data_IF_436674598587
#
_entry.id   IF_436674598587
#
_cell.length_a   1.000
_cell.length_b   1.000
_cell.length_c   1.000
_cell.angle_alpha   90.00
_cell.angle_beta   90.00
_cell.angle_gamma   90.00
#
_symmetry.space_group_name_H-M   'P 1'
#
loop_
_entity.id
_entity.type
_entity.pdbx_description
1 polymer ?
#
# COMPACT_ATOMS: atom_id res chain seq x y z
N UNK A 1 -1.11 1.71 14.29
CA UNK A 1 -1.94 1.99 13.39
C UNK A 1 -3.35 0.86 13.17
N UNK A 2 -4.36 1.48 12.97
CA UNK A 2 -5.48 0.88 12.77
C UNK A 2 -5.63 -0.04 11.59
N UNK A 3 -5.22 -1.33 11.23
CA UNK A 3 -5.20 -1.86 9.93
C UNK A 3 -6.70 -1.98 9.39
N UNK A 4 -6.78 -1.33 8.63
CA UNK A 4 -8.67 -1.27 7.37
C UNK A 4 -8.56 -2.71 7.25
N UNK A 5 -9.51 -3.03 7.63
CA UNK A 5 -9.88 -4.45 6.95
C UNK A 5 -11.16 -4.54 6.17
N UNK A 6 -10.91 -4.95 5.11
CA UNK A 6 -12.00 -5.78 3.97
C UNK A 6 -13.24 -5.20 3.91
N UNK A 7 -13.55 -6.48 5.22
CA UNK A 7 -14.99 -6.68 5.44
C UNK A 7 -16.00 -5.71 6.70
N UNK A 8 -14.84 -4.79 6.91
CA UNK A 8 -15.46 -4.06 8.09
C UNK A 8 -16.43 -2.72 7.56
N UNK A 9 -17.91 -2.26 7.93
CA UNK A 9 -18.20 -1.16 7.26
C UNK A 9 -17.27 0.06 7.57
N UNK A 10 -17.89 1.22 6.89
CA UNK A 10 -16.84 2.33 7.56
C UNK A 10 -17.22 3.26 7.04
N UNK A 11 -16.86 4.64 7.22
CA UNK A 11 -16.99 6.13 6.56
C UNK A 11 -15.76 6.41 5.66
N UNK A 12 -16.03 6.88 4.16
CA UNK A 12 -15.35 7.40 3.37
C UNK A 12 -15.57 9.03 3.58
N UNK A 13 -14.65 9.14 3.98
CA UNK A 13 -14.42 10.86 4.37
C UNK A 13 -13.62 11.62 3.16
N UNK A 14 -14.06 12.71 2.98
CA UNK A 14 -13.50 13.66 2.09
C UNK A 14 -13.27 15.03 2.73
N UNK A 15 -11.52 15.23 3.15
CA UNK A 15 -11.04 16.03 3.71
C UNK A 15 -10.70 17.35 2.41
N UNK A 16 -11.30 18.83 2.73
CA UNK A 16 -10.70 19.88 2.23
C UNK A 16 -9.47 20.34 2.84
N UNK A 17 -8.71 21.64 2.09
CA UNK A 17 -8.26 22.58 3.00
C UNK A 17 -8.59 23.77 2.91
N UNK A 18 -8.47 24.97 3.23
CA UNK A 18 -8.48 26.05 3.64
C UNK A 18 -7.42 27.05 2.95
N UNK A 19 -7.57 27.71 1.78
CA UNK A 19 -6.45 28.76 1.93
C UNK A 19 -6.07 29.04 3.00
N UNK A 20 -4.63 30.06 3.44
CA UNK A 20 -4.06 30.62 4.36
C UNK A 20 -4.68 31.53 4.81
N UNK A 21 -4.76 31.61 6.05
CA UNK A 21 -5.64 32.56 6.80
C UNK A 21 -7.43 33.20 6.36
N UNK A 22 -8.11 32.44 5.59
CA UNK A 22 -9.33 32.40 4.95
C UNK A 22 -10.39 31.41 5.20
N UNK A 23 -11.64 31.29 4.84
CA UNK A 23 -12.42 30.04 5.18
C UNK A 23 -12.61 30.11 3.32
N UNK A 24 -11.82 30.40 2.40
CA UNK A 24 -11.85 29.72 0.79
C UNK A 24 -11.33 28.47 0.87
N UNK A 25 -12.39 27.34 -0.03
CA UNK A 25 -11.72 26.18 0.02
C UNK A 25 -10.98 26.32 -1.05
N UNK A 26 -9.32 25.42 -1.04
CA UNK A 26 -8.69 25.13 -2.18
C UNK A 26 -9.50 24.06 -2.96
N UNK A 27 -8.76 23.87 -3.98
CA UNK A 27 -9.40 22.83 -4.78
C UNK A 27 -8.56 21.39 -4.69
N UNK A 28 -7.91 21.38 -3.45
CA UNK A 28 -7.40 20.16 -3.21
C UNK A 28 -7.80 19.44 -1.82
N UNK A 29 -8.34 18.25 -1.80
CA UNK A 29 -8.95 17.15 -1.27
C UNK A 29 -8.81 16.26 -1.00
N UNK A 30 -8.69 15.53 0.29
CA UNK A 30 -7.88 14.08 0.57
C UNK A 30 -9.16 12.95 0.59
N UNK A 31 -9.56 12.14 0.32
CA UNK A 31 -10.10 10.59 0.11
C UNK A 31 -9.83 9.57 0.89
N UNK A 32 -9.87 9.34 2.26
CA UNK A 32 -10.34 8.24 2.68
C UNK A 32 -10.94 7.67 3.55
N UNK A 33 -10.77 6.86 4.57
CA UNK A 33 -11.34 5.73 5.18
C UNK A 33 -11.29 5.93 6.53
N UNK A 34 -12.16 5.69 7.18
CA UNK A 34 -12.60 5.11 8.80
C UNK A 34 -13.28 4.08 9.00
N UNK A 35 -12.70 3.63 10.05
CA UNK A 35 -13.94 1.67 10.00
C UNK A 35 -13.75 1.76 11.36
N UNK A 36 -14.23 0.77 12.27
CA UNK A 36 -14.04 0.60 13.40
C UNK A 36 -14.91 1.53 14.52
N UNK A 37 -14.89 2.12 15.47
CA UNK A 37 -14.53 3.33 16.41
C UNK A 37 -13.89 4.85 16.68
N UNK A 38 -13.54 4.64 15.11
CA UNK A 38 -12.67 6.28 14.75
C UNK A 38 -13.59 6.75 14.25
N UNK A 39 -14.10 8.41 14.67
CA UNK A 39 -14.55 8.85 13.87
C UNK A 39 -13.36 9.79 12.81
N UNK A 40 -14.11 10.44 11.65
CA UNK A 40 -13.58 11.53 10.64
C UNK A 40 -12.92 12.46 11.17
N UNK A 41 -13.58 13.25 12.57
CA UNK A 41 -13.24 14.15 13.18
C UNK A 41 -12.12 13.91 13.81
N UNK A 42 -11.37 12.50 14.25
CA UNK A 42 -10.26 12.58 14.66
C UNK A 42 -9.13 12.24 13.62
N UNK A 43 -9.32 11.95 12.51
CA UNK A 43 -9.03 11.76 11.47
C UNK A 43 -8.33 13.11 10.68
N UNK A 44 -9.22 14.10 10.91
CA UNK A 44 -8.78 15.55 10.58
C UNK A 44 -8.08 16.37 11.62
N UNK A 45 -8.24 15.51 12.89
CA UNK A 45 -7.56 16.31 13.83
C UNK A 45 -6.13 16.07 13.73
N UNK A 46 -5.85 14.51 13.50
CA UNK A 46 -4.53 14.03 13.01
C UNK A 46 -3.91 14.50 12.34
N UNK A 47 -4.08 14.94 11.11
CA UNK A 47 -3.93 15.27 9.77
C UNK A 47 -4.12 17.07 9.44
N UNK A 48 -4.41 17.59 10.36
CA UNK A 48 -4.60 19.08 11.02
C UNK A 48 -2.90 19.26 11.64
N UNK A 49 -2.48 18.22 12.28
CA UNK A 49 -0.67 18.25 12.42
C UNK A 49 -0.18 18.30 11.83
N UNK A 50 0.81 19.38 11.78
CA UNK A 50 1.98 19.82 10.94
C UNK A 50 1.12 20.44 9.42
N UNK A 51 0.09 20.63 9.12
CA UNK A 51 -0.38 21.35 8.06
C UNK A 51 -0.73 22.96 8.15
N UNK A 52 -0.30 23.44 7.60
CA UNK A 52 -0.33 25.18 7.92
C UNK A 52 -2.25 25.36 7.41
N UNK A 53 -2.31 25.00 6.52
CA UNK A 53 -3.83 25.07 5.90
C UNK A 53 -4.67 23.96 7.30
N UNK A 54 -6.10 24.88 7.52
CA UNK A 54 -6.96 24.47 8.08
C UNK A 54 -8.04 23.38 7.36
N UNK A 55 -8.15 22.19 7.74
CA UNK A 55 -8.96 21.32 7.41
C UNK A 55 -10.15 21.60 7.94
N UNK A 56 -11.24 21.24 6.99
CA UNK A 56 -12.28 20.78 6.93
C UNK A 56 -13.02 19.47 6.56
N UNK A 57 -14.07 18.98 7.21
CA UNK A 57 -14.63 17.90 6.62
C UNK A 57 -15.66 18.32 5.33
N UNK A 58 -15.52 18.04 3.91
CA UNK A 58 -16.42 18.39 2.83
C UNK A 58 -17.57 17.65 3.10
N UNK A 59 -17.39 15.76 2.94
CA UNK A 59 -18.23 14.62 3.22
C UNK A 59 -17.64 13.52 3.73
N UNK A 60 -19.25 13.06 4.63
CA UNK A 60 -18.70 11.75 4.74
C UNK A 60 -20.28 10.85 4.28
N UNK A 61 -20.06 9.19 4.03
CA UNK A 61 -20.50 8.56 3.40
C UNK A 61 -20.32 7.37 3.95
N UNK A 62 -21.52 6.85 4.31
CA UNK A 62 -21.23 5.64 5.40
C UNK A 62 -21.38 4.16 4.16
N UNK A 63 -20.37 3.40 3.81
CA UNK A 63 -20.28 2.42 3.17
C UNK A 63 -20.36 1.16 3.83
N UNK A 64 -20.61 -0.20 3.18
CA UNK A 64 -20.59 -1.33 3.37
C UNK A 64 -18.82 -1.95 3.14
N UNK A 65 -19.05 -1.58 2.22
CA UNK A 65 -17.05 -1.68 1.75
C UNK A 65 -16.02 -0.59 1.15
N UNK A 66 -16.43 -0.16 2.62
CA UNK A 66 -15.16 1.10 2.50
C UNK A 66 -13.76 1.20 2.15
N UNK A 67 -13.80 0.23 2.37
CA UNK A 67 -12.46 -0.28 1.86
C UNK A 67 -12.14 -0.33 0.33
N UNK A 68 -12.59 -1.31 0.04
CA UNK A 68 -12.58 -1.28 -1.74
C UNK A 68 -13.45 -0.18 -2.25
N UNK A 69 -14.08 0.68 -1.67
CA UNK A 69 -14.29 2.04 -2.08
C UNK A 69 -13.22 3.03 -2.07
N UNK A 70 -12.62 2.94 -1.24
CA UNK A 70 -11.33 3.76 -0.99
C UNK A 70 -10.06 3.83 -1.80
N UNK A 71 -10.17 2.07 -2.62
CA UNK A 71 -9.27 1.33 -3.58
C UNK A 71 -9.62 2.29 -4.76
N UNK A 72 -10.93 1.80 -5.40
CA UNK A 72 -11.81 2.28 -6.27
C UNK A 72 -11.57 3.82 -6.64
N UNK A 73 -11.97 4.48 -5.53
CA UNK A 73 -11.83 5.93 -5.77
C UNK A 73 -10.09 6.51 -5.98
N UNK A 74 -9.53 5.90 -5.39
CA UNK A 74 -8.32 6.11 -5.83
C UNK A 74 -7.71 6.28 -6.96
N UNK A 75 -8.19 5.20 -7.87
CA UNK A 75 -7.90 4.51 -9.06
C UNK A 75 -8.78 5.33 -10.07
N UNK A 76 -9.82 5.59 -9.63
CA UNK A 76 -10.60 6.05 -10.76
C UNK A 76 -9.96 7.42 -10.54
N UNK A 77 -10.15 8.37 -9.48
CA UNK A 77 -9.47 9.79 -9.30
C UNK A 77 -7.82 10.16 -9.39
N UNK A 78 -7.13 9.17 -9.82
CA UNK A 78 -5.52 8.85 -10.33
C UNK A 78 -5.30 9.94 -10.99
N UNK A 79 -5.72 10.61 -11.97
CA UNK A 79 -5.67 11.00 -13.33
C UNK A 79 -5.08 13.03 -12.70
N UNK A 80 -5.88 13.27 -11.72
CA UNK A 80 -6.13 14.19 -10.70
C UNK A 80 -5.36 14.57 -9.57
N UNK A 81 -4.68 13.07 -9.08
CA UNK A 81 -3.94 12.81 -7.83
C UNK A 81 -2.28 13.45 -7.73
N UNK A 82 -2.78 14.71 -6.87
CA UNK A 82 -1.22 15.59 -6.47
C UNK A 82 -0.50 14.60 -5.46
N UNK A 83 -0.94 13.70 -4.58
CA UNK A 83 -0.08 12.69 -3.84
C UNK A 83 -0.88 11.39 -2.83
N UNK A 84 -0.69 10.66 -1.85
CA UNK A 84 -0.64 10.32 -1.86
C UNK A 84 -2.00 9.80 -1.87
N UNK A 85 -2.99 10.61 -1.11
CA UNK A 85 -4.53 10.28 -0.94
C UNK A 85 -5.17 12.04 -0.62
N UNK A 86 -4.83 12.46 -1.58
CA UNK A 86 -4.52 14.01 -1.93
C UNK A 86 -4.86 14.42 -3.78
N UNK A 87 -6.19 14.91 -3.41
CA UNK A 87 -6.31 15.27 -5.56
C UNK A 87 -6.65 16.43 -5.43
N UNK A 88 -6.78 16.70 -6.76
CA UNK A 88 -6.84 18.64 -7.42
C UNK A 88 -8.36 18.18 -7.61
N UNK A 89 -9.39 18.63 -6.68
CA UNK A 89 -10.88 18.92 -7.59
C UNK A 89 -11.27 20.19 -7.94
N UNK A 90 -10.07 20.58 -8.96
CA UNK A 90 -10.60 21.92 -9.56
C UNK A 90 -11.70 22.26 -9.80
N UNK A 91 -12.95 21.59 -10.23
CA UNK A 91 -14.10 21.61 -11.06
C UNK A 91 -15.20 21.88 -9.85
N UNK A 92 -16.04 22.81 -10.27
CA UNK A 92 -17.16 22.57 -8.90
C UNK A 92 -18.07 21.59 -8.60
N UNK A 93 -18.10 20.64 -9.77
CA UNK A 93 -19.05 19.67 -10.17
C UNK A 93 -18.12 18.44 -9.52
N UNK A 94 -16.95 18.71 -9.26
CA UNK A 94 -16.02 17.50 -8.81
C UNK A 94 -16.29 16.88 -7.83
N UNK A 95 -16.64 17.55 -6.62
CA UNK A 95 -16.78 16.70 -5.07
C UNK A 95 -18.28 16.24 -5.22
N UNK A 96 -19.69 16.58 -6.13
CA UNK A 96 -20.35 15.75 -5.99
C UNK A 96 -19.98 14.94 -6.91
N UNK A 97 -19.69 14.78 -8.24
CA UNK A 97 -18.87 13.43 -8.72
C UNK A 97 -18.46 12.28 -8.05
N UNK A 98 -17.48 12.88 -7.33
CA UNK A 98 -16.85 12.17 -5.85
C UNK A 98 -17.57 11.45 -5.11
N UNK A 99 -18.51 12.26 -4.72
CA UNK A 99 -19.67 11.68 -3.99
C UNK A 99 -20.98 10.31 -4.45
N UNK A 100 -20.62 10.75 -5.77
CA UNK A 100 -21.46 9.76 -6.39
C UNK A 100 -20.70 8.53 -6.42
N UNK A 101 -19.46 8.74 -7.03
CA UNK A 101 -18.63 7.54 -7.08
C UNK A 101 -18.79 6.96 -6.21
N UNK A 102 -18.05 7.16 -5.30
CA UNK A 102 -18.40 6.53 -3.46
C UNK A 102 -19.74 5.63 -3.48
N UNK A 103 -20.49 6.03 -3.86
CA UNK A 103 -22.36 5.72 -3.77
C UNK A 103 -22.11 4.12 -4.83
N UNK A 104 -21.88 4.61 -5.72
CA UNK A 104 -21.85 3.52 -6.57
C UNK A 104 -20.81 2.28 -7.04
N UNK A 105 -19.57 2.40 -6.04
CA UNK A 105 -18.81 1.67 -5.83
C UNK A 105 -18.88 1.00 -4.49
N UNK A 106 -20.43 1.62 -3.69
CA UNK A 106 -20.76 0.40 -2.27
C UNK A 106 -21.53 0.05 -2.71
N UNK A 107 -22.30 0.36 -3.70
CA UNK A 107 -23.69 -0.44 -4.11
C UNK A 107 -22.92 -1.41 -5.64
N UNK A 108 -22.09 -1.25 -6.00
CA UNK A 108 -21.13 -2.43 -6.62
C UNK A 108 -20.02 -3.69 -5.56
N UNK A 109 -19.91 -3.35 -4.66
CA UNK A 109 -19.17 -4.14 -3.67
C UNK A 109 -19.81 -4.63 -2.41
N UNK A 110 -21.13 -3.52 -1.48
CA UNK A 110 -21.44 -3.56 -0.48
C UNK A 110 -22.35 -5.05 -0.22
N UNK A 111 -22.96 -5.40 -1.22
CA UNK A 111 -23.44 -6.76 -1.09
C UNK A 111 -22.52 -8.15 -1.25
N UNK A 112 -21.56 -7.77 -2.11
CA UNK A 112 -20.48 -8.69 -1.54
C UNK A 112 -20.01 -8.96 -0.44
N UNK A 113 -19.52 -8.04 0.03
CA UNK A 113 -18.41 -7.99 1.59
C UNK A 113 -20.03 -8.13 2.80
N UNK A 114 -21.10 -7.56 2.33
CA UNK A 114 -22.00 -8.21 3.23
C UNK A 114 -21.84 -9.62 3.74
N UNK A 115 -21.78 -10.27 2.28
CA UNK A 115 -22.33 -12.01 2.24
C UNK A 115 -20.81 -12.48 3.26
N UNK A 116 -19.91 -11.93 2.72
CA UNK A 116 -18.47 -12.18 3.13
C UNK A 116 -18.05 -11.77 4.51
N UNK A 117 -18.57 -10.81 5.36
CA UNK A 117 -18.56 -10.69 6.66
C UNK A 117 -18.59 -11.94 7.58
N UNK A 118 -19.86 -12.38 7.45
CA UNK A 118 -19.68 -13.85 8.87
C UNK A 118 -18.84 -14.68 8.41
N UNK A 119 -18.34 -14.95 6.99
CA UNK A 119 -17.65 -16.24 6.81
C UNK A 119 -16.11 -15.49 7.01
N UNK A 120 -15.99 -14.44 6.96
CA UNK A 120 -14.43 -13.88 7.12
C UNK A 120 -14.13 -13.81 8.69
N UNK A 121 -15.33 -13.64 9.39
CA UNK A 121 -14.78 -13.75 11.03
C UNK A 121 -14.95 -15.46 11.81
N UNK A 122 -15.48 -16.08 11.05
CA UNK A 122 -16.00 -17.72 11.05
C UNK A 122 -14.54 -18.15 11.71
N UNK A 123 -14.18 -19.41 12.15
CA UNK A 123 -13.25 -20.20 11.98
C UNK A 123 -13.57 -20.84 11.06
N UNK A 124 -12.44 -21.34 9.91
CA UNK A 124 -12.44 -22.36 8.25
C UNK A 124 -13.39 -23.25 9.01
N UNK A 125 -13.70 -24.00 8.21
CA UNK A 125 -13.72 -25.71 8.18
C UNK A 125 -12.41 -26.10 7.51
N UNK A 126 -11.29 -26.99 7.98
CA UNK A 126 -10.80 -27.55 7.23
C UNK A 126 -11.21 -28.27 6.14
N UNK A 127 -10.47 -28.62 5.18
CA UNK A 127 -10.68 -29.27 3.93
C UNK A 127 -11.34 -28.24 2.70
N UNK A 128 -11.70 -28.72 1.62
CA UNK A 128 -12.40 -28.27 0.40
C UNK A 128 -13.97 -28.06 0.97
N UNK A 129 -14.23 -27.15 -0.06
CA UNK A 129 -15.41 -27.00 -0.02
C UNK A 129 -16.30 -27.94 -1.22
N UNK A 130 -16.45 -29.26 -0.36
CA UNK A 130 -17.18 -30.07 -1.23
C UNK A 130 -18.87 -29.79 -1.58
N UNK A 131 -19.61 -29.03 -1.10
CA UNK A 131 -21.17 -28.27 -1.70
C UNK A 131 -20.57 -26.79 -2.81
N UNK A 132 -19.38 -27.09 -3.26
CA UNK A 132 -19.24 -26.24 -4.28
C UNK A 132 -20.20 -26.98 -5.66
N UNK A 133 -21.47 -25.95 -6.55
CA UNK A 133 -21.86 -26.50 -7.35
C UNK A 133 -21.19 -26.65 -8.50
N UNK A 134 -21.12 -27.28 -9.58
CA UNK A 134 -20.10 -27.61 -10.91
C UNK A 134 -20.21 -25.85 -11.57
N UNK A 135 -21.54 -25.15 -11.98
CA UNK A 135 -21.03 -23.76 -12.11
C UNK A 135 -20.61 -23.08 -11.43
N UNK A 136 -20.75 -22.91 -10.15
CA UNK A 136 -19.74 -22.15 -9.00
C UNK A 136 -18.02 -23.07 -8.83
N UNK A 137 -17.82 -23.60 -9.31
CA UNK A 137 -16.70 -24.31 -9.10
C UNK A 137 -15.82 -23.90 -10.43
N UNK A 138 -16.59 -24.09 -11.82
CA UNK A 138 -16.02 -23.33 -13.17
C UNK A 138 -15.90 -21.95 -13.06
N UNK A 139 -16.85 -21.21 -12.30
CA UNK A 139 -16.73 -19.40 -12.06
C UNK A 139 -15.46 -19.55 -11.11
N UNK A 140 -14.84 -20.71 -9.98
CA UNK A 140 -13.57 -20.04 -9.19
C UNK A 140 -12.46 -20.38 -10.03
N UNK A 141 -12.36 -21.43 -11.05
CA UNK A 141 -11.19 -22.25 -12.15
C UNK A 141 -11.13 -20.91 -12.64
N UNK A 142 -12.26 -20.32 -13.24
CA UNK A 142 -12.40 -18.76 -14.51
C UNK A 142 -11.34 -17.66 -13.36
N UNK A 143 -11.96 -17.34 -12.10
CA UNK A 143 -10.81 -16.38 -10.98
C UNK A 143 -9.42 -16.92 -10.55
N UNK A 144 -9.38 -17.76 -10.99
CA UNK A 144 -7.89 -18.50 -10.93
C UNK A 144 -7.02 -18.12 -11.84
N UNK A 145 -7.91 -18.42 -12.94
CA UNK A 145 -6.87 -18.21 -14.38
C UNK A 145 -6.95 -16.63 -14.45
N UNK A 146 -7.74 -15.49 -14.49
CA UNK A 146 -7.70 -14.55 -14.47
C UNK A 146 -7.06 -14.01 -13.28
N UNK A 147 -7.13 -14.33 -12.37
CA UNK A 147 -5.99 -13.60 -11.67
C UNK A 147 -4.27 -14.07 -11.34
N UNK A 148 -4.40 -15.28 -12.24
CA UNK A 148 -2.66 -15.60 -13.01
C UNK A 148 -2.12 -14.91 -13.97
N UNK A 149 -3.21 -14.46 -14.70
CA UNK A 149 -2.80 -13.01 -16.22
C UNK A 149 -2.46 -11.76 -15.15
N UNK A 150 -3.63 -11.23 -14.37
CA UNK A 150 -3.16 -10.20 -13.92
C UNK A 150 -1.97 -10.43 -12.98
N UNK A 151 -1.55 -11.20 -12.33
CA UNK A 151 -0.24 -11.51 -11.62
C UNK A 151 0.72 -11.34 -12.58
N UNK A 152 1.20 -12.14 -13.99
CA UNK A 152 2.23 -12.02 -14.61
C UNK A 152 1.91 -10.42 -15.56
N UNK A 153 0.96 -10.19 -15.62
CA UNK A 153 0.67 -8.50 -16.12
C UNK A 153 1.39 -7.76 -15.41
N UNK A 154 0.82 -7.71 -13.96
CA UNK A 154 1.88 -7.30 -12.60
C UNK A 154 3.09 -7.38 -12.34
N UNK A 155 3.44 -8.58 -12.95
CA UNK A 155 5.12 -9.00 -12.61
C UNK A 155 6.11 -7.72 -13.91
N UNK A 156 5.38 -8.30 -14.70
CA UNK A 156 5.87 -7.25 -16.02
C UNK A 156 6.03 -5.78 -16.04
N UNK A 157 4.98 -5.10 -15.00
CA UNK A 157 5.13 -3.77 -14.57
C UNK A 157 5.89 -3.45 -13.70
N UNK A 158 6.22 -4.45 -12.83
CA UNK A 158 7.07 -4.28 -11.62
C UNK A 158 8.48 -4.06 -12.04
N UNK A 159 8.44 -4.83 -13.12
CA UNK A 159 10.20 -4.50 -13.70
C UNK A 159 10.41 -3.65 -14.72
N UNK A 160 9.79 -2.91 -15.03
CA UNK A 160 9.29 -1.74 -15.56
C UNK A 160 9.32 -0.43 -14.99
N UNK A 161 8.39 -0.69 -13.97
CA UNK A 161 8.49 0.92 -12.82
C UNK A 161 9.60 0.68 -12.30
N UNK A 162 10.30 -0.67 -11.56
CA UNK A 162 10.94 -0.29 -10.35
C UNK A 162 12.63 0.12 -11.14
N UNK A 163 12.44 -0.94 -12.75
CA UNK A 163 13.79 -0.06 -13.91
C UNK A 163 13.86 1.06 -13.93
N UNK A 164 12.96 2.06 -14.18
CA UNK A 164 12.41 3.23 -14.85
C UNK A 164 13.18 4.10 -13.15
N UNK A 165 12.54 3.58 -12.06
CA UNK A 165 13.21 4.51 -10.77
C UNK A 165 14.46 4.18 -10.93
N UNK A 166 15.38 2.88 -11.04
CA UNK A 166 16.87 3.25 -10.38
C UNK A 166 17.22 3.71 -11.87
N UNK A 167 16.87 3.92 -13.03
CA UNK A 167 17.61 4.67 -14.27
C UNK A 167 17.42 6.22 -13.54
N UNK A 168 15.92 6.76 -13.43
CA UNK A 168 15.78 8.08 -12.93
C UNK A 168 16.74 8.43 -11.34
N UNK A 169 17.09 7.55 -10.65
CA UNK A 169 18.01 7.78 -9.88
C UNK A 169 19.31 8.13 -9.77
N UNK A 170 20.33 6.86 -10.90
CA UNK A 170 21.17 6.96 -12.17
C UNK A 170 20.94 8.73 -12.62
N UNK A 171 20.24 9.04 -12.95
CA UNK A 171 20.58 10.51 -13.79
C UNK A 171 20.16 11.84 -12.94
N UNK A 172 19.65 11.55 -11.75
CA UNK A 172 19.52 12.09 -10.67
C UNK A 172 21.69 12.70 -9.91
N UNK A 173 21.73 11.07 -9.91
CA UNK A 173 22.94 11.05 -9.08
C UNK A 173 22.80 11.26 -7.54
N UNK A 174 23.80 12.24 -6.90
CA UNK A 174 23.87 12.82 -5.52
C UNK A 174 23.16 14.41 -5.49
N UNK A 175 22.39 14.59 -6.57
CA UNK A 175 21.86 15.81 -7.00
C UNK A 175 20.20 16.09 -6.57
N UNK A 176 19.49 16.53 -5.66
CA UNK A 176 17.91 16.41 -5.61
C UNK A 176 17.62 17.53 -6.91
N UNK A 177 16.61 16.67 -7.47
CA UNK A 177 15.53 16.98 -8.31
C UNK A 177 14.56 17.63 -7.88
N UNK A 178 14.69 18.94 -7.78
CA UNK A 178 13.18 19.57 -7.07
C UNK A 178 12.18 19.46 -7.91
N UNK A 179 12.41 19.67 -9.17
CA UNK A 179 11.19 19.13 -10.13
C UNK A 179 10.16 18.20 -9.74
N UNK A 180 9.64 18.19 -9.33
CA UNK A 180 8.15 17.75 -9.27
C UNK A 180 8.06 16.09 -9.17
N UNK A 181 9.22 15.55 -9.61
CA UNK A 181 9.19 13.74 -9.53
C UNK A 181 10.11 13.00 -8.48
N UNK A 182 11.46 13.77 -8.09
CA UNK A 182 12.02 13.25 -7.32
C UNK A 182 12.95 13.86 -6.45
N UNK A 183 12.45 13.18 -4.91
CA UNK A 183 13.45 14.31 -3.73
C UNK A 183 14.31 13.26 -3.25
N UNK A 184 16.15 13.89 -3.72
CA UNK A 184 17.06 13.49 -2.79
C UNK A 184 16.71 13.41 -1.44
N UNK A 185 15.92 12.92 -0.41
CA UNK A 185 15.86 13.25 1.33
C UNK A 185 17.41 12.51 1.87
N UNK A 186 18.08 12.75 2.37
CA UNK A 186 18.91 12.59 3.46
C UNK A 186 18.46 12.30 4.35
N UNK A 187 17.94 10.95 4.79
CA UNK A 187 17.20 10.63 5.70
C UNK A 187 18.50 10.38 7.35
N UNK A 188 18.02 11.13 8.50
CA UNK A 188 18.79 11.57 9.20
C UNK A 188 18.93 9.24 9.85
N UNK A 189 19.88 9.33 10.26
CA UNK A 189 20.22 8.06 10.97
C UNK A 189 19.28 7.91 12.17
N UNK A 190 17.91 6.80 11.47
CA UNK A 190 17.06 6.23 12.47
C UNK A 190 17.80 5.09 12.91
N UNK A 191 17.32 5.21 15.03
CA UNK A 191 17.43 3.76 15.53
C UNK A 191 15.68 2.70 15.38
N UNK A 192 16.27 2.42 15.71
CA UNK A 192 14.82 1.13 15.63
C UNK A 192 14.47 0.10 16.62
N UNK A 193 14.02 0.37 17.82
CA UNK A 193 13.87 0.10 19.12
C UNK A 193 13.78 -1.87 18.70
N UNK A 194 14.40 -2.69 19.56
CA UNK A 194 14.53 -4.96 19.14
C UNK A 194 14.12 -4.78 20.11
N UNK A 195 12.96 -5.45 20.85
CA UNK A 195 12.59 -6.69 21.72
C UNK A 195 13.47 -7.41 21.99
N UNK A 196 13.90 -8.34 20.62
CA UNK A 196 15.21 -8.87 20.92
C UNK A 196 16.19 -8.88 21.75
N UNK A 197 16.88 -7.43 21.71
CA UNK A 197 17.84 -7.40 22.69
C UNK A 197 17.38 -7.34 23.99
N UNK A 198 16.25 -7.15 24.45
CA UNK A 198 15.47 -7.42 25.91
C UNK A 198 15.99 -8.81 26.66
N UNK A 199 16.49 -8.70 27.80
CA UNK A 199 16.32 -9.61 28.52
C UNK A 199 15.87 -10.93 28.51
N UNK A 200 15.35 -11.65 28.32
CA UNK A 200 14.49 -13.02 28.03
C UNK A 200 13.10 -12.65 28.71
N UNK A 201 13.41 -12.52 30.01
CA UNK A 201 12.49 -12.57 31.22
C UNK A 201 11.52 -11.07 31.06
N UNK A 202 12.18 -10.35 30.67
CA UNK A 202 11.54 -9.12 30.61
C UNK A 202 11.00 -8.89 29.22
N UNK A 203 11.16 -9.32 28.34
CA UNK A 203 10.65 -9.90 26.87
C UNK A 203 8.94 -10.82 26.77
N UNK A 204 9.37 -11.30 27.71
CA UNK A 204 8.42 -12.35 28.19
C UNK A 204 6.93 -11.92 28.18
N UNK A 205 7.30 -11.17 29.54
CA UNK A 205 6.26 -10.46 30.23
C UNK A 205 5.29 -9.38 28.97
N UNK A 206 5.96 -8.80 28.47
CA UNK A 206 5.20 -8.38 27.61
C UNK A 206 4.61 -8.83 25.58
N UNK A 207 5.55 -10.25 25.61
CA UNK A 207 4.69 -11.12 24.59
C UNK A 207 3.16 -10.99 24.85
N UNK A 208 2.40 -10.20 23.89
CA UNK A 208 0.98 -10.50 23.94
C UNK A 208 0.78 -12.06 23.86
N UNK A 209 -0.44 -12.38 24.87
CA UNK A 209 -1.13 -13.89 24.41
C UNK A 209 -1.22 -13.69 22.91
N UNK A 210 -1.48 -14.87 22.31
CA UNK A 210 -1.89 -14.85 20.80
C UNK A 210 -2.98 -14.62 20.70
N UNK A 211 -3.40 -13.65 20.66
CA UNK A 211 -4.38 -13.29 20.49
C UNK A 211 -5.08 -13.99 19.18
N UNK A 212 -5.81 -14.58 18.60
CA UNK A 212 -7.08 -15.39 17.40
C UNK A 212 -7.05 -14.07 16.89
N UNK A 213 -6.14 -13.73 15.94
CA UNK A 213 -6.01 -12.49 15.33
C UNK A 213 -7.04 -12.84 13.92
N UNK A 214 -8.27 -12.26 13.98
CA UNK A 214 -9.25 -13.21 13.26
C UNK A 214 -8.80 -12.18 11.79
N UNK A 215 -7.28 -11.55 11.78
CA UNK A 215 -6.77 -10.78 10.63
C UNK A 215 -5.45 -11.71 9.69
N UNK A 216 -5.29 -12.87 10.55
CA UNK A 216 -3.97 -13.73 9.65
C UNK A 216 -4.59 -14.42 8.92
N UNK A 217 -5.62 -14.49 8.16
CA UNK A 217 -6.12 -15.04 6.95
C UNK A 217 -5.46 -15.19 5.68
N UNK A 218 -4.64 -15.84 5.12
CA UNK A 218 -3.76 -16.26 4.11
C UNK A 218 -4.49 -16.59 2.88
N UNK A 219 -5.13 -15.77 1.96
CA UNK A 219 -5.89 -16.46 0.82
C UNK A 219 -4.86 -16.06 -0.48
N UNK A 220 -4.60 -18.01 -0.77
CA UNK A 220 -3.26 -17.89 -1.68
C UNK A 220 -4.98 -18.63 -2.75
N UNK A 221 -3.97 -17.97 -4.34
CA UNK A 221 -4.48 -19.35 -5.53
C UNK A 221 -3.60 -20.32 -5.56
N UNK A 222 -3.75 -21.79 -6.11
CA UNK A 222 -3.18 -22.94 -6.45
C UNK A 222 -2.43 -22.19 -7.98
N UNK A 223 -1.07 -22.69 -8.04
CA UNK A 223 -0.27 -22.56 -9.02
C UNK A 223 0.26 -21.26 -9.07
N UNK A 224 -0.20 -20.22 -9.03
CA UNK A 224 0.33 -18.76 -8.42
C UNK A 224 0.93 -19.01 -6.90
N UNK A 225 3.18 -19.53 -7.70
CA UNK A 225 4.06 -19.57 -6.94
C UNK A 225 4.20 -18.19 -6.44
N UNK A 226 4.08 -17.25 -7.03
CA UNK A 226 4.45 -15.75 -6.33
C UNK A 226 3.61 -15.35 -5.06
N UNK A 227 3.99 -14.95 -4.30
CA UNK A 227 2.68 -14.34 -3.19
C UNK A 227 2.23 -13.28 -3.79
N UNK A 228 1.44 -13.41 -4.19
CA UNK A 228 0.81 -11.93 -5.06
C UNK A 228 1.32 -10.58 -4.27
N UNK A 229 1.44 -10.40 -3.01
CA UNK A 229 1.26 -9.43 -2.07
C UNK A 229 2.37 -8.85 -2.43
N UNK A 230 3.87 -9.95 -2.93
CA UNK A 230 5.36 -9.96 -2.32
C UNK A 230 5.83 -9.97 -3.73
N UNK A 231 6.01 -9.76 -4.94
CA UNK A 231 6.15 -9.93 -6.24
C UNK A 231 7.97 -10.05 -6.42
N UNK A 232 8.48 -11.38 -5.89
CA UNK A 232 9.89 -10.93 -5.96
C UNK A 232 10.24 -10.88 -6.85
N UNK A 233 11.13 -10.29 -7.81
CA UNK A 233 11.55 -10.02 -9.10
C UNK A 233 12.37 -11.08 -9.50
N UNK A 234 13.35 -11.28 -8.42
CA UNK A 234 14.69 -11.80 -7.86
C UNK A 234 14.59 -13.42 -7.96
N UNK A 235 12.60 -13.42 -7.70
CA UNK A 235 12.62 -15.41 -7.57
C UNK A 235 12.77 -16.25 -8.71
N UNK A 236 13.00 -17.40 -8.83
CA UNK A 236 13.40 -18.16 -9.85
C UNK A 236 12.79 -18.26 -10.84
N UNK A 237 10.70 -18.38 -10.77
CA UNK A 237 9.83 -18.20 -11.66
C UNK A 237 10.10 -17.02 -12.61
N UNK A 238 10.40 -15.81 -11.77
CA UNK A 238 10.34 -14.49 -13.05
C UNK A 238 11.37 -14.35 -13.63
N UNK A 239 12.62 -14.45 -13.17
CA UNK A 239 13.73 -14.61 -13.88
C UNK A 239 13.35 -15.96 -15.16
N UNK A 240 12.98 -17.05 -15.09
CA UNK A 240 12.54 -17.77 -16.30
C UNK A 240 11.74 -17.44 -17.47
N UNK A 241 10.54 -16.97 -16.08
CA UNK A 241 9.35 -16.43 -17.51
C UNK A 241 9.57 -15.06 -17.96
N UNK A 242 10.67 -14.41 -17.61
CA UNK A 242 10.97 -12.73 -18.15
C UNK A 242 12.29 -12.41 -18.07
N UNK A 243 13.06 -13.10 -19.03
CA UNK A 243 14.56 -13.71 -18.59
C UNK A 243 14.99 -11.96 -19.13
N UNK A 244 14.75 -11.49 -20.51
CA UNK A 244 15.22 -10.11 -20.79
C UNK A 244 14.94 -8.79 -19.18
N UNK A 245 13.45 -8.95 -19.38
CA UNK A 245 13.29 -7.92 -18.17
C UNK A 245 13.71 -8.19 -17.05
N UNK A 246 13.73 -9.28 -16.63
CA UNK A 246 14.97 -9.50 -15.37
C UNK A 246 16.49 -8.86 -15.22
N UNK A 247 16.99 -9.30 -17.13
CA UNK A 247 18.20 -8.65 -17.02
C UNK A 247 18.44 -7.36 -17.11
N UNK A 248 17.65 -6.73 -17.45
CA UNK A 248 17.49 -4.74 -17.75
C UNK A 248 17.43 -4.14 -16.25
N UNK A 249 16.50 -4.76 -15.40
CA UNK A 249 16.00 -4.21 -14.43
C UNK A 249 17.37 -4.83 -13.07
N UNK A 250 17.77 -5.85 -13.22
CA UNK A 250 19.35 -6.07 -12.32
C UNK A 250 20.62 -5.47 -12.72
N UNK A 251 20.35 -4.87 -14.01
CA UNK A 251 21.55 -4.42 -14.59
C UNK A 251 21.62 -2.40 -14.07
N UNK A 252 20.41 -2.35 -14.17
CA UNK A 252 20.19 -1.08 -13.36
C UNK A 252 20.14 -0.52 -11.53
N UNK A 253 19.56 -2.12 -11.07
CA UNK A 253 19.76 -2.04 -9.66
C UNK A 253 21.12 -1.94 -9.20
N UNK A 254 21.73 -2.78 -10.37
CA UNK A 254 23.13 -2.97 -9.32
C UNK A 254 24.14 -1.70 -10.02
N UNK A 255 23.95 -1.02 -11.03
CA UNK A 255 24.37 0.20 -11.41
C UNK A 255 24.07 1.09 -10.01
N UNK A 256 22.87 1.61 -9.96
CA UNK A 256 22.32 2.13 -8.90
C UNK A 256 23.22 2.15 -7.37
N UNK A 257 23.36 0.53 -7.26
CA UNK A 257 23.82 0.17 -6.17
C UNK A 257 25.65 0.54 -5.56
N UNK A 258 25.95 0.82 -7.11
CA UNK A 258 27.32 0.83 -6.92
C UNK A 258 27.83 2.14 -7.14
N UNK A 259 26.56 3.17 -7.74
CA UNK A 259 26.43 4.79 -7.69
C UNK A 259 25.95 5.27 -5.55
N UNK A 260 25.17 4.15 -5.06
CA UNK A 260 24.58 4.55 -4.14
C UNK A 260 25.71 4.41 -3.05
N UNK A 261 27.05 3.27 -3.38
CA UNK A 261 28.02 2.75 -2.35
C UNK A 261 28.98 4.06 -2.39
N UNK A 262 28.72 4.62 -3.29
CA UNK A 262 29.94 6.05 -3.89
C UNK A 262 29.42 7.09 -3.12
N UNK A 263 27.95 7.80 -2.99
CA UNK A 263 27.04 8.43 -2.56
C UNK A 263 27.27 8.73 -0.91
N UNK A 264 26.99 7.26 -0.26
CA UNK A 264 27.34 7.02 0.92
C UNK A 264 28.81 7.07 1.55
N UNK A 265 29.71 6.89 0.38
CA UNK A 265 31.18 6.80 1.31
C UNK A 265 31.17 8.30 0.93
N UNK A 266 31.17 9.61 0.74
CA UNK A 266 31.39 10.82 0.40
C UNK A 266 30.24 11.78 0.87
N UNK A 267 29.35 11.35 1.96
CA UNK A 267 28.36 12.61 2.46
C UNK A 267 27.73 13.75 2.65
N UNK A 268 29.62 14.53 2.34
CA UNK A 268 29.75 16.07 2.50
C UNK A 268 29.14 16.88 1.65
N UNK A 269 28.80 16.21 0.18
CA UNK A 269 28.52 16.94 -0.96
C UNK A 269 27.19 17.74 -0.73
N UNK A 270 27.03 18.61 -0.23
CA UNK A 270 26.09 19.52 0.41
C UNK A 270 25.61 20.65 -0.39
N UNK A 271 26.39 20.81 -1.54
CA UNK A 271 25.87 21.46 -2.59
C UNK A 271 24.58 20.81 -3.35
N UNK A 272 23.67 21.29 -3.16
CA UNK A 272 22.51 20.49 -3.92
C UNK A 272 22.24 21.62 -5.05
N UNK A 273 22.74 21.29 -6.29
CA UNK A 273 22.76 22.24 -7.13
C UNK A 273 21.57 21.53 -7.99
N UNK A 274 20.25 22.08 -8.09
CA UNK A 274 19.06 22.04 -8.77
C UNK A 274 19.63 21.34 -10.10
N UNK A 275 19.31 20.17 -10.61
CA UNK A 275 19.61 19.83 -11.96
C UNK A 275 18.27 20.21 -12.76
N UNK A 276 18.89 20.76 -14.05
CA UNK A 276 17.69 21.04 -14.68
C UNK A 276 17.34 19.92 -15.77
N UNK A 277 15.98 19.33 -15.89
CA UNK A 277 15.67 18.72 -16.37
C UNK A 277 15.50 18.09 -18.16
N UNK A 278 15.67 17.17 -18.58
CA UNK A 278 15.98 17.01 -20.07
C UNK A 278 14.93 15.85 -20.33
N UNK A 279 14.52 16.23 -21.67
CA UNK A 279 13.05 15.33 -22.40
C UNK A 279 13.51 13.92 -22.40
N UNK A 280 14.24 13.25 -22.36
CA UNK A 280 14.87 12.31 -21.74
C UNK A 280 14.37 11.95 -20.26
N UNK A 281 14.73 12.64 -19.22
CA UNK A 281 14.22 12.56 -18.26
C UNK A 281 12.54 12.57 -18.35
N UNK A 282 12.11 13.75 -18.57
CA UNK A 282 10.44 13.65 -18.85
C UNK A 282 9.90 12.38 -19.37
N UNK A 283 10.72 11.63 -20.76
CA UNK A 283 9.83 10.41 -20.70
C UNK A 283 10.15 8.99 -19.87
N UNK A 284 11.43 9.15 -19.28
CA UNK A 284 11.26 8.53 -18.45
C UNK A 284 10.48 8.51 -17.07
N UNK A 285 10.39 9.71 -16.86
CA UNK A 285 9.13 10.02 -15.43
C UNK A 285 7.98 9.58 -16.01
N UNK A 286 7.34 9.71 -17.08
CA UNK A 286 6.07 9.54 -17.41
C UNK A 286 6.31 8.04 -18.06
N UNK A 287 6.85 7.35 -18.25
CA UNK A 287 6.74 5.56 -18.31
C UNK A 287 6.23 4.94 -16.85
N UNK A 288 7.68 5.62 -15.78
CA UNK A 288 7.68 4.87 -14.23
C UNK A 288 6.32 5.23 -13.86
N UNK A 289 5.48 6.89 -14.01
CA UNK A 289 3.91 6.83 -13.47
C UNK A 289 2.90 6.17 -14.56
N UNK A 290 3.22 5.87 -15.43
CA UNK A 290 2.02 5.28 -16.29
C UNK A 290 2.24 3.53 -16.12
N UNK A 291 3.42 3.12 -15.68
CA UNK A 291 3.16 1.53 -15.21
C UNK A 291 3.15 1.35 -13.75
N UNK A 292 3.10 2.35 -12.85
CA UNK A 292 2.98 2.08 -11.29
C UNK A 292 1.18 2.58 -11.50
N UNK A 293 0.74 3.37 -12.07
CA UNK A 293 -0.61 3.54 -12.26
C UNK A 293 -0.92 2.52 -12.72
N UNK A 294 -1.02 1.75 -13.48
CA UNK A 294 -1.95 0.90 -14.14
C UNK A 294 -1.31 -0.67 -12.83
N UNK A 295 -0.36 -0.76 -12.40
CA UNK A 295 0.15 -1.70 -11.56
C UNK A 295 -0.83 -1.60 -10.44
N UNK A 296 -1.05 -0.48 -9.61
CA UNK A 296 -1.70 -0.22 -8.73
C UNK A 296 -3.34 -0.67 -9.32
N UNK A 297 -3.87 -0.45 -10.35
CA UNK A 297 -5.15 -0.68 -11.09
C UNK A 297 -5.04 -2.08 -11.20
N UNK A 298 -4.43 -3.01 -11.34
CA UNK A 298 -4.76 -4.52 -11.45
C UNK A 298 -4.49 -4.84 -9.48
N UNK A 299 -3.35 -4.17 -9.27
CA UNK A 299 -3.85 -4.47 -7.72
C UNK A 299 -5.00 -4.74 -7.12
N UNK A 300 -6.14 -3.64 -7.54
CA UNK A 300 -7.34 -3.46 -6.96
C UNK A 300 -8.18 -4.59 -7.76
N UNK A 301 -8.14 -4.98 -9.17
CA UNK A 301 -8.49 -5.66 -9.49
C UNK A 301 -8.66 -7.31 -9.29
N UNK A 302 -7.14 -7.32 -8.59
CA UNK A 302 -7.09 -8.91 -8.40
C UNK A 302 -7.45 -8.82 -6.78
N UNK A 303 -7.79 -8.05 -5.81
CA UNK A 303 -8.37 -7.41 -4.58
C UNK A 303 -10.12 -8.57 -4.63
N UNK A 304 -10.47 -7.69 -5.95
CA UNK A 304 -11.93 -8.49 -6.79
C UNK A 304 -12.29 -9.74 -6.50
N UNK A 305 -11.62 -10.03 -7.45
CA UNK A 305 -11.27 -11.39 -7.87
C UNK A 305 -10.97 -12.53 -6.72
N UNK A 306 -10.14 -11.85 -5.28
CA UNK A 306 -9.95 -12.91 -4.42
C UNK A 306 -10.99 -12.58 -3.35
N UNK A 307 -11.79 -11.44 -3.36
CA UNK A 307 -12.95 -11.41 -2.82
C UNK A 307 -14.09 -12.05 -3.37
N UNK A 308 -14.42 -12.47 -4.54
CA UNK A 308 -15.03 -13.25 -5.66
C UNK A 308 -14.61 -14.74 -5.07
N UNK A 309 -13.84 -15.60 -5.02
CA UNK A 309 -13.51 -16.44 -4.96
C UNK A 309 -13.38 -16.98 -3.14
N UNK A 310 -13.40 -15.96 -2.24
CA UNK A 310 -13.51 -16.19 -0.75
C UNK A 310 -14.92 -16.62 -0.63
N UNK A 311 -15.77 -15.49 -0.92
CA UNK A 311 -17.19 -15.90 -1.18
C UNK A 311 -17.56 -17.81 -1.47
N UNK A 312 -17.07 -18.12 -2.65
CA UNK A 312 -17.72 -19.43 -3.07
C UNK A 312 -16.67 -20.14 -2.19
N UNK A 313 -15.52 -19.99 -1.91
CA UNK A 313 -14.64 -20.69 -0.60
C UNK A 313 -15.92 -20.99 0.56
N UNK A 314 -16.36 -20.00 0.85
CA UNK A 314 -17.19 -19.80 1.94
C UNK A 314 -17.01 -20.40 3.33
N UNK A 315 -17.51 -21.16 4.10
CA UNK A 315 -16.85 -21.58 5.62
C UNK A 315 -15.69 -21.95 5.69
N UNK A 316 -15.20 -22.56 4.26
CA UNK A 316 -14.05 -24.11 3.88
C UNK A 316 -12.60 -22.95 3.96
N UNK A 317 -11.35 -23.59 3.98
CA UNK A 317 -10.52 -23.79 4.21
C UNK A 317 -9.83 -23.64 2.64
N UNK A 318 -10.61 -24.36 1.55
CA UNK A 318 -10.10 -24.21 0.02
C UNK A 318 -11.38 -24.86 -0.63
N UNK A 319 -11.14 -24.42 -1.87
CA UNK A 319 -11.52 -24.66 -2.82
C UNK A 319 -10.24 -26.03 -4.15
N UNK A 320 -10.25 -26.87 -3.67
CA UNK A 320 -9.61 -27.94 -4.43
C UNK A 320 -8.73 -27.51 -5.68
N UNK A 321 -7.50 -27.34 -6.11
CA UNK A 321 -6.55 -26.70 -7.48
C UNK A 321 -7.19 -25.47 -7.53
N UNK A 322 -8.18 -24.44 -7.06
CA UNK A 322 -8.01 -22.96 -7.01
C UNK A 322 -7.47 -22.06 -6.05
N UNK A 323 -7.95 -22.20 -4.82
CA UNK A 323 -7.52 -21.61 -3.94
C UNK A 323 -7.67 -22.22 -2.61
N UNK A 324 -6.86 -21.90 -1.55
CA UNK A 324 -6.60 -21.70 -0.06
C UNK A 324 -7.03 -20.72 0.33
N UNK A 325 -7.33 -20.74 2.02
CA UNK A 325 -7.54 -19.25 2.43
C UNK A 325 -7.45 -19.72 4.09
N UNK A 326 -5.95 -20.20 4.58
CA UNK A 326 -5.78 -20.58 6.01
C UNK A 326 -5.42 -19.14 6.55
N UNK A 327 -5.70 -19.49 7.68
CA UNK A 327 -5.45 -18.85 8.92
C UNK A 327 -3.77 -18.87 9.34
N UNK A 328 -2.87 -18.12 8.97
CA UNK A 328 -1.33 -17.97 9.35
C UNK A 328 -1.36 -18.48 10.80
N UNK A 329 0.03 -19.32 10.78
CA UNK A 329 0.17 -19.02 12.20
C UNK A 329 0.21 -18.38 13.24
N UNK A 330 -0.17 -18.19 14.49
CA UNK A 330 -0.64 -17.38 15.39
C UNK A 330 1.12 -16.49 15.87
N UNK A 331 1.18 -15.49 16.19
CA UNK A 331 2.49 -14.86 16.08
C UNK A 331 2.06 -13.62 17.13
N UNK A 332 2.79 -14.29 18.41
CA UNK A 332 3.00 -13.38 19.63
C UNK A 332 3.95 -11.78 18.92
N UNK A 333 3.24 -10.85 19.23
CA UNK A 333 3.70 -9.85 18.91
C UNK A 333 4.23 -9.32 20.64
N UNK A 334 5.25 -8.44 20.60
CA UNK A 334 5.69 -7.40 21.43
C UNK A 334 5.15 -6.33 21.76
N UNK A 335 4.53 -5.84 22.59
CA UNK A 335 3.34 -4.85 23.23
C UNK A 335 4.26 -4.04 23.20
N UNK A 336 4.98 -3.26 22.09
CA UNK A 336 5.97 -1.82 22.57
C UNK A 336 5.20 -0.47 23.34
N UNK A 337 4.23 -0.41 23.11
CA UNK A 337 2.91 0.40 23.88
C UNK A 337 3.22 0.63 25.36
N UNK A 338 2.81 -1.09 25.67
CA UNK A 338 2.83 -1.33 26.85
C UNK A 338 3.97 -1.26 27.58
N UNK A 339 5.36 -1.76 26.94
CA UNK A 339 6.49 -1.83 27.73
C UNK A 339 7.17 -0.06 27.74
N UNK A 340 6.63 0.43 26.87
CA UNK A 340 6.97 1.82 26.90
C UNK A 340 6.66 2.49 27.61
N UNK A 341 4.90 2.32 28.05
CA UNK A 341 4.63 2.86 29.67
C UNK A 341 5.56 2.09 30.85
N UNK A 342 5.49 1.27 31.26
CA UNK A 342 5.65 0.55 32.45
C UNK A 342 7.42 0.47 32.35
N UNK A 343 7.95 0.81 31.37
CA UNK A 343 9.44 0.73 31.47
C UNK A 343 10.06 1.79 30.84
N UNK A 344 9.75 2.91 30.81
CA UNK A 344 10.14 4.05 30.01
C UNK A 344 12.14 4.26 30.26
N UNK A 345 12.66 3.92 30.95
CA UNK A 345 13.89 4.13 31.09
C UNK A 345 14.81 2.88 30.06
N UNK A 346 14.25 1.68 29.96
CA UNK A 346 14.84 0.48 29.08
C UNK A 346 14.25 0.79 27.58
N UNK A 347 13.16 1.49 27.45
CA UNK A 347 12.66 1.76 26.27
C UNK A 347 13.46 2.63 25.40
N UNK A 348 14.22 3.88 26.32
CA UNK A 348 15.21 5.14 25.82
C UNK A 348 17.04 4.22 25.69
N UNK A 349 17.05 3.35 26.52
CA UNK A 349 18.09 2.72 26.55
C UNK A 349 18.84 2.16 24.62
N UNK A 350 19.75 2.80 24.70
CA UNK A 350 20.45 2.63 23.39
C UNK A 350 20.93 1.38 23.13
N UNK A 351 20.89 0.38 24.13
CA UNK A 351 21.59 -0.85 24.21
C UNK A 351 20.41 -1.71 23.15
N UNK A 352 18.84 -1.65 23.65
CA UNK A 352 17.96 -1.62 22.72
C UNK A 352 17.86 -1.62 21.66
N UNK A 353 18.60 -0.69 20.93
CA UNK A 353 17.99 0.31 19.44
C UNK A 353 19.07 -0.66 18.33
N UNK A 354 18.79 -1.05 17.32
CA UNK A 354 19.41 -1.29 16.21
C UNK A 354 19.62 0.26 15.63
N UNK A 355 20.78 0.79 14.97
CA UNK A 355 20.77 1.42 14.22
C UNK A 355 20.52 1.09 13.01
N UNK A 356 19.71 1.51 12.46
CA UNK A 356 19.31 1.63 10.74
C UNK A 356 20.66 2.03 10.08
N UNK A 357 21.51 1.29 9.65
CA UNK A 357 22.35 2.42 8.23
C UNK A 357 22.27 3.12 7.16
N UNK A 358 22.70 4.42 7.26
CA UNK A 358 22.16 5.62 6.80
C UNK A 358 21.94 4.80 5.28
N UNK A 359 20.98 4.84 5.27
CA UNK A 359 20.63 4.57 3.40
C UNK A 359 19.83 6.10 3.02
N UNK A 360 20.98 6.65 2.04
CA UNK A 360 20.61 7.85 1.32
C UNK A 360 19.20 7.35 0.18
N UNK A 361 17.95 6.82 0.61
CA UNK A 361 17.12 7.02 -0.05
C UNK A 361 17.21 7.91 -0.96
N UNK A 362 17.39 8.41 -2.05
CA UNK A 362 16.45 8.91 -3.13
C UNK A 362 15.23 8.26 -3.97
N UNK A 363 14.44 8.99 -2.78
CA UNK A 363 13.40 8.53 -3.18
C UNK A 363 12.51 9.26 -4.58
N UNK A 364 12.22 8.24 -5.81
CA UNK A 364 11.16 8.78 -6.73
C UNK A 364 10.07 8.71 -5.88
N UNK A 365 9.32 9.98 -5.82
CA UNK A 365 8.00 10.61 -5.75
C UNK A 365 7.13 10.78 -6.87
N UNK A 366 6.04 10.08 -7.34
CA UNK A 366 5.34 10.26 -8.42
C UNK A 366 4.72 11.50 -8.00
N UNK A 367 5.14 12.85 -8.48
CA UNK A 367 4.34 13.99 -8.38
C UNK A 367 3.65 14.17 -10.09
N UNK A 368 1.98 14.03 -10.01
CA UNK A 368 1.81 14.85 -11.38
C UNK A 368 1.76 16.56 -11.17
N UNK A 369 2.63 16.70 -12.26
CA UNK A 369 2.96 18.03 -11.88
C UNK A 369 1.55 18.67 -12.55
N UNK A 370 0.53 19.66 -11.88
CA UNK A 370 -0.85 19.98 -12.32
C UNK A 370 0.19 21.38 -12.77
N UNK A 371 -0.79 21.14 -14.54
CA UNK A 371 -0.41 23.06 -15.18
C UNK A 371 -1.53 23.44 -14.65
#
# INVERSE_FOLDING_TARGET
MSIHKLVDPGQVYIIGQYEVGTTNPTPFYKIGIVQNERSSEERVNEHQTGNPNRLFIAKKIQCEASYMVEQQMHRKWNGVRIGKEWFNLANPSDLATVEQDVKNFDAQYGSKIVQLRPIYYTTPTPGDNSTLSSTDRTRAEQIRDDAFALTERMALLKYLFNTCEFEIKLSNGSQPCMDSVSTAILQPESSEFKDTKLPPALRSQFMNKPQKNKDDFRFNFVGIKANIDDLKLDGTYWKKRYPSEFTTWAAAKEAWNLMNITIQSNPRATNFTIRTRTTTDEALHKQFIDALDEYERLKVELEVLKLECKILCDSYESIDQVCTWKRGPQSNKFNVQEFKLKHPSDYVNPAHYRIKKESVPIKVVPYKTYV
#
